data_IF_791493134107
#
_entry.id   IF_791493134107
#
_cell.length_a   1.000
_cell.length_b   1.000
_cell.length_c   1.000
_cell.angle_alpha   90.00
_cell.angle_beta   90.00
_cell.angle_gamma   90.00
#
_symmetry.space_group_name_H-M   'P 1'
#
loop_
_entity.id
_entity.type
_entity.pdbx_description
1 polymer ?
#
# COMPACT_ATOMS: atom_id res chain seq x y z
N UNK A 1 -4.68 -4.85 18.30
CA UNK A 1 -4.33 -4.77 17.14
C UNK A 1 -5.25 -4.30 16.47
N UNK A 2 -6.51 -3.38 15.61
CA UNK A 2 -7.49 -2.86 15.43
C UNK A 2 -8.01 -4.20 14.36
N UNK A 3 -9.15 -5.08 14.81
CA UNK A 3 -9.61 -5.74 13.82
C UNK A 3 -11.00 -5.00 13.22
N UNK A 4 -10.62 -3.70 13.98
CA UNK A 4 -12.04 -2.51 13.45
C UNK A 4 -11.56 -1.77 12.34
N UNK A 5 -10.21 -2.10 11.92
CA UNK A 5 -10.08 -1.21 10.81
C UNK A 5 -9.50 -2.05 9.34
N UNK A 6 -9.51 -3.24 9.62
CA UNK A 6 -9.64 -3.92 8.05
C UNK A 6 -11.13 -3.90 6.79
N UNK A 7 -11.78 -3.44 7.95
CA UNK A 7 -13.20 -3.09 7.26
C UNK A 7 -13.02 -1.40 6.38
N UNK A 8 -12.08 -0.87 7.55
CA UNK A 8 -12.10 0.93 6.94
C UNK A 8 -10.39 0.70 5.67
N UNK A 9 -9.66 0.18 6.15
CA UNK A 9 -8.35 -0.25 5.09
C UNK A 9 -9.18 -0.96 3.96
N UNK A 10 -9.95 -1.84 3.92
CA UNK A 10 -10.52 -2.89 3.01
C UNK A 10 -11.39 -1.64 2.07
N UNK A 11 -11.69 -0.71 2.23
CA UNK A 11 -13.00 0.48 2.01
C UNK A 11 -11.90 0.90 1.11
N UNK A 12 -11.14 1.61 2.10
CA UNK A 12 -10.02 2.33 1.36
C UNK A 12 -8.88 1.98 0.12
N UNK A 13 -8.76 0.63 -0.02
CA UNK A 13 -8.33 -0.24 -0.80
C UNK A 13 -9.15 -0.55 -2.21
N UNK A 14 -10.20 -0.15 -2.10
CA UNK A 14 -11.82 -0.48 -2.74
C UNK A 14 -11.82 0.75 -3.27
N UNK A 15 -11.59 1.72 -2.43
CA UNK A 15 -11.90 3.40 -3.38
C UNK A 15 -10.36 3.61 -4.09
N UNK A 16 -9.76 3.17 -4.17
CA UNK A 16 -8.38 3.55 -4.68
C UNK A 16 -7.87 2.63 -5.42
N UNK A 17 -8.58 1.55 -6.34
CA UNK A 17 -8.04 0.75 -7.30
C UNK A 17 -7.36 0.01 -6.73
N UNK A 18 -6.85 -0.71 -5.55
CA UNK A 18 -6.32 -1.78 -4.88
C UNK A 18 -4.84 -1.08 -5.20
N UNK A 19 -4.24 -0.43 -5.52
CA UNK A 19 -2.85 0.10 -6.37
C UNK A 19 -1.71 0.70 -5.72
N UNK A 20 -2.28 1.08 -4.84
CA UNK A 20 -1.36 1.73 -3.82
C UNK A 20 -1.26 1.53 -2.65
N UNK A 21 0.17 1.82 -2.51
CA UNK A 21 0.54 1.35 -1.11
C UNK A 21 0.37 2.49 0.29
N UNK A 22 0.05 2.01 1.21
CA UNK A 22 -1.02 3.31 2.34
C UNK A 22 0.76 4.21 2.97
N UNK A 23 0.13 5.58 2.82
CA UNK A 23 1.30 6.71 3.09
C UNK A 23 2.17 6.21 4.19
N UNK A 24 1.56 5.27 5.52
CA UNK A 24 2.61 5.08 6.61
C UNK A 24 3.57 3.66 6.34
N UNK A 25 3.18 2.81 5.13
CA UNK A 25 3.67 1.65 5.12
C UNK A 25 5.75 2.12 5.33
N UNK A 26 5.92 0.98 5.91
CA UNK A 26 7.58 0.99 6.69
C UNK A 26 8.29 0.91 5.64
N UNK A 27 8.21 0.34 4.31
CA UNK A 27 8.86 0.50 2.48
C UNK A 27 9.13 1.76 2.36
N UNK A 28 8.32 2.20 2.41
CA UNK A 28 8.37 3.37 1.71
C UNK A 28 9.42 4.50 2.54
N UNK A 29 9.65 4.05 3.59
CA UNK A 29 10.66 5.47 4.85
C UNK A 29 12.30 5.47 4.11
N UNK A 30 13.15 4.45 3.54
CA UNK A 30 14.21 5.00 2.56
C UNK A 30 13.86 5.36 1.44
N UNK A 31 12.73 5.20 0.84
CA UNK A 31 12.37 6.19 -0.20
C UNK A 31 12.19 7.67 0.00
N UNK A 32 11.70 8.17 1.04
CA UNK A 32 11.12 9.23 1.16
C UNK A 32 12.62 9.89 1.69
N UNK A 33 13.11 9.29 2.58
CA UNK A 33 14.83 9.87 3.13
C UNK A 33 15.71 9.95 1.56
N UNK A 34 15.59 9.01 0.68
CA UNK A 34 16.29 8.87 -0.84
C UNK A 34 16.26 10.47 -1.40
N UNK A 35 14.49 10.70 -1.26
CA UNK A 35 13.57 11.66 -2.30
C UNK A 35 14.73 12.95 -1.06
N UNK A 36 14.41 13.24 -0.07
CA UNK A 36 15.30 14.55 0.77
C UNK A 36 16.55 14.28 0.52
N UNK A 37 17.12 13.57 0.23
CA UNK A 37 19.22 13.82 0.00
C UNK A 37 19.24 13.87 -1.14
N UNK A 38 18.50 13.81 -2.09
CA UNK A 38 17.51 13.90 -3.91
C UNK A 38 17.81 15.47 -3.75
N UNK A 39 16.84 16.18 -3.17
CA UNK A 39 16.36 17.45 -2.76
C UNK A 39 17.21 18.39 -2.70
N UNK A 40 17.84 17.66 -1.48
CA UNK A 40 19.02 18.62 -0.46
C UNK A 40 20.09 18.63 -1.52
N UNK A 41 20.85 17.65 -2.29
CA UNK A 41 21.97 17.69 -3.33
C UNK A 41 22.03 18.36 -4.50
N UNK A 42 20.47 18.61 -5.24
CA UNK A 42 20.37 19.73 -6.19
C UNK A 42 20.13 20.77 -5.58
N UNK A 43 19.13 21.24 -4.39
CA UNK A 43 19.12 22.82 -3.84
C UNK A 43 20.95 22.98 -3.70
N UNK A 44 21.41 22.74 -3.27
CA UNK A 44 22.89 22.50 -2.99
C UNK A 44 24.14 23.16 -4.53
N UNK A 45 23.48 22.30 -5.29
CA UNK A 45 24.47 22.18 -6.75
C UNK A 45 23.75 23.82 -7.41
N UNK A 46 22.02 24.04 -7.35
CA UNK A 46 21.67 25.18 -7.51
C UNK A 46 22.19 26.36 -6.54
N UNK A 47 22.02 26.42 -5.12
CA UNK A 47 22.87 27.37 -4.51
C UNK A 47 24.40 27.84 -4.78
N UNK A 48 25.26 26.78 -4.83
CA UNK A 48 27.19 26.40 -5.15
C UNK A 48 26.52 27.63 -6.91
N UNK A 49 26.05 27.17 -7.69
CA UNK A 49 25.89 27.68 -8.69
C UNK A 49 25.22 28.71 -8.96
N UNK A 50 24.26 29.17 -8.29
CA UNK A 50 23.74 30.58 -8.27
C UNK A 50 25.11 31.94 -8.11
N UNK A 51 25.65 31.45 -6.68
CA UNK A 51 26.87 32.20 -5.93
C UNK A 51 27.43 32.25 -7.01
N UNK A 52 28.51 31.53 -7.92
CA UNK A 52 28.91 31.24 -9.20
C UNK A 52 29.18 32.19 -9.90
N UNK A 53 27.72 32.37 -10.25
CA UNK A 53 26.95 33.26 -10.80
C UNK A 53 27.15 35.01 -11.01
N UNK A 54 26.73 34.92 -9.33
CA UNK A 54 26.78 36.16 -9.24
C UNK A 54 28.46 37.05 -9.07
N UNK A 55 29.22 35.94 -8.24
CA UNK A 55 30.31 36.21 -7.41
C UNK A 55 31.45 36.54 -9.01
N UNK A 56 30.48 36.08 -10.41
CA UNK A 56 31.73 35.48 -11.49
C UNK A 56 32.89 34.50 -11.56
N UNK A 57 33.08 33.60 -10.48
CA UNK A 57 33.67 32.31 -10.51
C UNK A 57 33.26 31.59 -10.90
N UNK A 58 34.11 31.43 -12.15
CA UNK A 58 33.41 30.22 -12.94
C UNK A 58 33.73 28.59 -13.08
N UNK A 59 34.59 28.38 -11.69
CA UNK A 59 34.65 27.25 -11.37
C UNK A 59 33.68 26.72 -10.42
N UNK A 60 32.45 27.50 -10.04
CA UNK A 60 31.55 27.10 -9.40
C UNK A 60 30.52 26.66 -10.17
N UNK A 61 30.32 27.29 -11.23
CA UNK A 61 29.44 26.66 -12.01
C UNK A 61 29.64 25.61 -13.78
N UNK A 62 30.97 25.91 -13.94
CA UNK A 62 31.44 25.57 -14.75
C UNK A 62 32.93 24.33 -14.37
N UNK A 63 32.59 23.69 -13.11
CA UNK A 63 33.66 22.81 -12.51
C UNK A 63 34.81 21.94 -14.11
N UNK A 64 34.02 21.41 -14.89
CA UNK A 64 34.98 20.55 -15.66
C UNK A 64 35.43 21.76 -16.86
N UNK A 65 35.38 23.14 -17.21
CA UNK A 65 35.77 23.96 -18.15
C UNK A 65 35.11 24.08 -19.48
N UNK A 66 34.33 23.07 -19.81
CA UNK A 66 33.86 22.98 -21.45
C UNK A 66 32.25 23.10 -21.45
N UNK A 67 31.51 23.26 -20.21
CA UNK A 67 29.91 23.33 -20.36
C UNK A 67 29.92 24.13 -18.73
N UNK A 68 28.78 25.41 -19.03
CA UNK A 68 28.56 25.92 -17.53
C UNK A 68 26.96 25.23 -17.61
N UNK A 69 26.62 25.37 -16.26
CA UNK A 69 25.64 25.62 -15.77
C UNK A 69 25.02 26.91 -15.93
N UNK A 70 24.14 26.86 -16.79
CA UNK A 70 23.96 28.42 -17.72
C UNK A 70 22.70 29.04 -16.98
N UNK A 71 22.23 30.33 -16.27
CA UNK A 71 21.04 30.95 -16.12
C UNK A 71 19.84 30.73 -16.45
N UNK A 72 19.66 30.16 -17.78
CA UNK A 72 18.09 29.59 -17.92
C UNK A 72 18.39 28.19 -16.88
N UNK A 73 19.27 27.74 -17.12
CA UNK A 73 18.94 26.24 -16.83
C UNK A 73 18.89 26.02 -15.18
N UNK A 74 19.77 27.28 -14.48
CA UNK A 74 19.45 27.48 -12.83
C UNK A 74 18.35 28.12 -12.58
N UNK A 75 17.70 28.69 -13.84
CA UNK A 75 15.90 29.46 -13.17
C UNK A 75 15.04 28.15 -13.51
N UNK A 76 15.32 27.27 -14.76
CA UNK A 76 14.52 25.65 -14.62
C UNK A 76 14.47 24.85 -13.66
N UNK A 77 15.95 24.51 -13.14
CA UNK A 77 16.18 23.56 -11.76
C UNK A 77 15.44 24.46 -10.47
N UNK A 78 15.56 25.84 -10.69
CA UNK A 78 14.92 26.02 -9.17
C UNK A 78 13.22 25.95 -9.32
N UNK A 79 12.99 26.32 -10.47
CA UNK A 79 11.52 25.76 -10.85
C UNK A 79 11.15 24.38 -10.27
N UNK A 80 11.66 23.81 -10.59
CA UNK A 80 11.58 22.07 -10.76
C UNK A 80 11.74 21.77 -9.34
N UNK A 81 12.77 22.26 -8.84
CA UNK A 81 12.94 21.90 -6.87
C UNK A 81 11.85 22.72 -6.21
N UNK A 82 11.15 23.48 -6.63
CA UNK A 82 10.54 24.10 -5.91
C UNK A 82 8.83 23.56 -6.04
N UNK A 83 8.92 23.30 -7.33
CA UNK A 83 7.52 22.51 -7.49
C UNK A 83 7.43 21.19 -6.91
N UNK A 84 8.80 20.10 -6.86
CA UNK A 84 8.88 19.22 -6.37
C UNK A 84 8.84 19.49 -4.92
N UNK A 85 9.31 20.29 -4.24
CA UNK A 85 8.53 20.35 -3.10
C UNK A 85 8.06 20.50 -2.45
N UNK A 86 7.15 21.44 -3.11
CA UNK A 86 5.58 21.39 -3.00
C UNK A 86 4.38 20.32 -3.61
N UNK A 87 5.53 19.39 -3.57
CA UNK A 87 4.31 18.11 -4.32
C UNK A 87 3.74 17.33 -2.67
N UNK A 88 2.40 17.08 -2.55
CA UNK A 88 1.65 16.74 -1.42
C UNK A 88 1.23 15.12 -2.09
N UNK A 89 2.28 13.74 -1.48
CA UNK A 89 1.69 12.63 -1.57
C UNK A 89 0.36 12.15 -2.40
N UNK A 90 -0.81 12.81 -1.79
CA UNK A 90 -2.24 12.30 -1.91
C UNK A 90 -3.26 13.61 -2.20
N UNK A 91 -2.73 14.35 -2.12
CA UNK A 91 -3.56 16.06 -2.79
C UNK A 91 -3.74 16.02 -3.99
N UNK A 92 -4.81 16.65 -4.45
CA UNK A 92 -4.91 17.44 -5.96
C UNK A 92 -3.13 18.43 -5.85
N UNK A 93 -2.81 18.21 -7.21
CA UNK A 93 -2.04 19.10 -7.60
C UNK A 93 -2.54 20.70 -6.66
N UNK A 94 -1.47 20.92 -6.51
CA UNK A 94 -1.85 22.75 -6.50
C UNK A 94 -1.75 23.64 -7.82
N UNK A 95 -2.37 24.13 -7.96
CA UNK A 95 -2.75 24.77 -9.06
C UNK A 95 -1.01 25.53 -9.56
N UNK A 96 -0.51 25.82 -8.20
CA UNK A 96 1.13 26.88 -8.32
C UNK A 96 2.08 26.06 -8.57
N UNK A 97 2.03 24.60 -8.20
CA UNK A 97 2.95 23.02 -8.99
C UNK A 97 2.69 23.29 -10.18
N UNK A 98 1.47 22.86 -10.76
CA UNK A 98 0.97 22.90 -12.17
C UNK A 98 1.64 24.10 -13.31
N UNK A 99 1.45 25.51 -12.31
CA UNK A 99 1.70 26.76 -13.10
C UNK A 99 3.42 26.76 -13.13
N UNK A 100 3.92 26.64 -12.28
CA UNK A 100 5.60 26.38 -12.17
C UNK A 100 5.84 25.45 -12.64
N UNK A 101 5.40 24.23 -13.24
CA UNK A 101 6.00 22.78 -14.09
C UNK A 101 5.46 23.73 -15.59
N UNK A 102 4.45 24.39 -16.11
CA UNK A 102 4.49 25.00 -17.06
C UNK A 102 4.84 25.93 -17.05
N UNK A 103 5.56 26.93 -16.45
CA UNK A 103 6.63 27.61 -16.50
C UNK A 103 8.45 27.12 -16.45
N UNK A 104 8.18 25.82 -16.05
CA UNK A 104 9.87 25.48 -16.59
C UNK A 104 10.21 24.35 -18.05
N UNK A 105 8.36 24.46 -18.58
CA UNK A 105 8.59 23.90 -19.65
C UNK A 105 8.30 25.34 -20.68
N UNK A 106 8.11 26.41 -20.44
CA UNK A 106 8.04 27.95 -21.46
C UNK A 106 9.70 28.21 -21.51
N UNK A 107 9.99 27.94 -20.07
CA UNK A 107 11.63 28.09 -20.30
C UNK A 107 11.72 27.91 -21.22
N UNK A 108 12.05 26.30 -21.38
CA UNK A 108 12.63 25.38 -22.20
C UNK A 108 12.85 25.90 -23.28
N UNK A 109 11.57 25.99 -23.66
CA UNK A 109 10.74 26.06 -25.03
C UNK A 109 11.16 27.39 -25.66
N UNK A 110 11.25 28.43 -24.94
CA UNK A 110 11.94 29.87 -24.88
C UNK A 110 13.51 30.02 -25.41
N UNK A 111 13.93 29.39 -24.72
CA UNK A 111 15.71 29.04 -25.01
C UNK A 111 15.50 28.28 -26.13
N UNK A 112 15.15 27.29 -26.37
CA UNK A 112 15.47 26.50 -27.30
C UNK A 112 14.85 27.18 -28.69
N UNK A 113 13.72 27.82 -28.82
CA UNK A 113 13.78 28.96 -30.18
C UNK A 113 14.48 29.80 -30.08
N UNK A 114 15.13 30.51 -29.05
CA UNK A 114 15.97 32.21 -29.29
C UNK A 114 17.40 30.99 -29.43
N UNK A 115 17.71 30.32 -29.38
CA UNK A 115 18.51 30.05 -30.06
C UNK A 115 18.59 29.92 -31.55
N UNK A 116 17.67 29.22 -31.54
CA UNK A 116 17.52 28.78 -33.11
C UNK A 116 17.21 30.02 -34.01
N UNK A 117 17.05 30.91 -33.38
CA UNK A 117 17.08 32.43 -34.18
C UNK A 117 18.01 33.52 -33.42
N UNK A 118 19.16 32.89 -33.45
CA UNK A 118 20.53 33.53 -32.79
C UNK A 118 20.49 34.48 -32.01
N UNK A 119 19.46 34.25 -31.04
CA UNK A 119 19.31 35.07 -29.93
C UNK A 119 20.27 34.64 -28.59
N UNK A 120 21.15 35.35 -28.00
CA UNK A 120 22.14 34.63 -27.02
C UNK A 120 21.24 35.55 -26.06
N UNK A 121 21.13 34.68 -24.72
CA UNK A 121 20.47 35.37 -23.59
C UNK A 121 21.77 35.63 -22.65
N UNK A 122 22.73 35.79 -23.24
CA UNK A 122 24.17 36.41 -22.30
C UNK A 122 24.70 35.69 -21.02
N UNK A 123 24.17 34.54 -20.62
CA UNK A 123 24.88 33.94 -19.90
C UNK A 123 24.66 32.29 -19.88
N UNK A 124 25.60 32.03 -20.89
CA UNK A 124 25.90 30.59 -21.05
C UNK A 124 24.32 30.29 -21.82
N UNK A 125 24.56 29.11 -22.89
CA UNK A 125 23.52 28.11 -23.37
C UNK A 125 23.40 27.17 -22.43
N UNK A 126 21.75 26.93 -22.86
CA UNK A 126 21.16 25.72 -21.98
C UNK A 126 21.19 24.33 -23.35
N UNK A 127 21.76 23.78 -22.97
CA UNK A 127 21.98 22.46 -23.74
C UNK A 127 20.60 21.76 -24.21
N UNK A 128 20.56 21.35 -25.53
CA UNK A 128 19.61 20.68 -26.01
C UNK A 128 18.94 19.35 -25.10
N UNK A 129 20.24 18.83 -24.58
CA UNK A 129 19.32 17.50 -23.75
C UNK A 129 19.29 18.15 -22.78
N UNK A 130 19.71 18.89 -21.87
CA UNK A 130 19.47 19.98 -20.89
C UNK A 130 17.46 19.85 -20.58
N UNK A 131 17.41 20.69 -21.77
CA UNK A 131 16.06 21.26 -22.22
C UNK A 131 14.90 20.06 -22.14
N UNK A 132 15.51 18.80 -23.11
CA UNK A 132 14.31 17.79 -23.19
C UNK A 132 14.63 16.93 -21.84
N UNK A 133 15.21 17.14 -20.72
CA UNK A 133 14.77 16.12 -19.35
C UNK A 133 14.37 16.96 -18.94
N UNK A 134 14.12 18.48 -18.62
CA UNK A 134 13.11 19.64 -17.96
C UNK A 134 12.16 19.17 -18.57
N UNK A 135 11.76 19.26 -19.88
CA UNK A 135 9.99 19.57 -20.55
C UNK A 135 9.72 17.23 -20.04
N UNK A 136 10.80 16.36 -20.01
CA UNK A 136 10.55 15.20 -20.06
C UNK A 136 9.81 15.30 -18.33
N UNK A 137 10.85 15.59 -17.41
CA UNK A 137 10.51 15.61 -16.00
C UNK A 137 9.04 16.33 -16.12
N UNK A 138 8.94 17.94 -16.18
CA UNK A 138 8.04 18.48 -16.37
C UNK A 138 6.18 17.84 -16.71
N UNK A 139 6.17 17.56 -17.77
CA UNK A 139 5.28 16.49 -18.79
C UNK A 139 4.91 15.36 -17.90
N UNK A 140 5.87 14.74 -16.83
CA UNK A 140 5.71 13.46 -16.21
C UNK A 140 4.83 13.73 -14.74
N UNK A 141 5.59 14.92 -14.26
CA UNK A 141 4.11 15.71 -13.15
C UNK A 141 2.84 16.35 -13.92
N UNK A 142 2.81 16.89 -15.15
CA UNK A 142 2.02 17.56 -15.26
C UNK A 142 0.57 15.99 -15.81
N UNK A 143 1.52 14.99 -16.26
CA UNK A 143 0.72 13.66 -16.73
C UNK A 143 0.46 13.35 -15.41
N UNK A 144 0.65 13.18 -14.47
CA UNK A 144 0.51 12.60 -12.95
C UNK A 144 -0.84 11.70 -13.11
N UNK A 145 -1.83 12.56 -12.75
CA UNK A 145 -3.12 12.35 -12.61
C UNK A 145 -4.13 11.99 -14.33
N UNK A 146 -4.26 12.57 -15.04
CA UNK A 146 -4.44 12.36 -16.06
C UNK A 146 -3.99 10.97 -17.30
N UNK A 147 -3.05 11.09 -17.32
CA UNK A 147 -2.39 9.89 -17.94
C UNK A 147 -1.41 9.20 -16.81
N UNK A 148 -1.87 8.03 -16.22
CA UNK A 148 -0.98 7.73 -15.00
C UNK A 148 0.32 6.90 -16.08
N UNK A 149 -0.16 5.98 -16.61
CA UNK A 149 1.14 5.63 -17.48
C UNK A 149 2.36 6.23 -17.98
N UNK A 150 1.63 7.13 -18.81
CA UNK A 150 2.75 7.72 -19.47
C UNK A 150 3.27 9.06 -18.97
N UNK A 151 2.91 9.28 -17.97
CA UNK A 151 3.50 10.15 -16.45
C UNK A 151 4.95 9.25 -15.72
N UNK A 152 4.57 8.29 -15.34
CA UNK A 152 5.48 7.02 -15.15
C UNK A 152 6.21 6.92 -16.03
N UNK A 153 6.40 6.83 -17.34
CA UNK A 153 7.02 6.39 -18.88
C UNK A 153 7.85 7.44 -18.47
N UNK A 154 7.46 9.12 -18.82
CA UNK A 154 8.16 10.57 -18.50
C UNK A 154 9.18 10.55 -17.85
N UNK A 155 8.80 10.29 -16.27
CA UNK A 155 8.78 10.53 -15.38
C UNK A 155 10.77 10.02 -15.10
N UNK A 156 10.37 8.96 -15.80
CA UNK A 156 11.70 7.33 -15.49
C UNK A 156 12.58 7.90 -17.22
N UNK A 157 11.93 8.79 -18.03
CA UNK A 157 12.83 8.86 -19.32
C UNK A 157 13.63 10.29 -18.97
N UNK A 158 13.25 11.25 -17.99
CA UNK A 158 13.72 12.25 -17.53
C UNK A 158 15.34 11.98 -17.02
N UNK A 159 15.72 11.53 -16.05
CA UNK A 159 16.90 11.16 -15.86
C UNK A 159 17.68 10.30 -16.99
N UNK A 160 17.33 9.75 -17.73
CA UNK A 160 18.23 8.75 -18.85
C UNK A 160 19.06 9.73 -19.62
N UNK A 161 19.12 11.09 -19.89
CA UNK A 161 19.75 11.97 -20.65
C UNK A 161 20.58 12.14 -20.17
N UNK A 162 20.52 13.02 -18.33
CA UNK A 162 21.55 13.10 -17.98
C UNK A 162 22.27 11.84 -17.17
N UNK A 163 21.93 10.51 -17.29
CA UNK A 163 22.77 9.50 -17.09
C UNK A 163 23.60 9.13 -17.90
N UNK A 164 23.35 9.35 -18.95
CA UNK A 164 23.88 9.17 -20.90
C UNK A 164 25.06 10.47 -20.31
N UNK A 165 24.99 11.97 -20.09
CA UNK A 165 25.45 12.37 -19.96
C UNK A 165 26.80 12.34 -18.96
N UNK A 166 26.70 12.55 -17.74
CA UNK A 166 26.98 11.43 -16.89
C UNK A 166 28.08 10.02 -17.34
N UNK A 167 27.80 9.28 -17.63
CA UNK A 167 28.67 8.27 -18.55
C UNK A 167 29.66 8.74 -19.44
N UNK A 168 29.30 9.57 -20.16
CA UNK A 168 30.06 10.64 -21.29
C UNK A 168 31.42 10.97 -20.67
N UNK A 169 30.71 11.63 -19.18
CA UNK A 169 32.16 12.31 -18.41
C UNK A 169 32.72 11.37 -18.07
N UNK A 170 32.56 10.04 -17.35
CA UNK A 170 32.95 8.95 -16.87
C UNK A 170 34.26 8.54 -18.20
N UNK A 171 33.48 8.74 -19.39
CA UNK A 171 34.22 7.85 -20.27
C UNK A 171 35.22 8.97 -21.54
N UNK A 172 35.09 10.16 -20.79
CA UNK A 172 35.80 11.18 -21.45
C UNK A 172 35.02 11.30 -23.03
N UNK A 173 34.11 11.08 -23.38
CA UNK A 173 33.25 10.92 -24.33
C UNK A 173 32.07 12.55 -24.63
N UNK A 174 33.04 13.61 -25.64
CA UNK A 174 32.29 14.25 -25.62
C UNK A 174 30.71 14.75 -26.34
N UNK A 175 30.40 13.36 -26.83
CA UNK A 175 29.53 13.40 -28.17
C UNK A 175 28.14 12.35 -26.95
N UNK A 176 28.14 12.03 -25.43
CA UNK A 176 27.27 11.94 -24.74
C UNK A 176 26.73 12.68 -23.83
N UNK A 177 27.59 13.90 -23.64
CA UNK A 177 27.82 14.70 -22.80
C UNK A 177 26.94 16.25 -23.70
N UNK A 178 27.26 16.00 -24.66
CA UNK A 178 27.12 17.60 -25.38
C UNK A 178 27.40 18.60 -24.90
N UNK A 179 26.18 19.55 -24.54
CA UNK A 179 26.32 20.80 -23.80
C UNK A 179 25.97 20.31 -22.34
N UNK A 180 25.62 19.52 -22.01
CA UNK A 180 25.38 19.32 -20.40
C UNK A 180 26.53 19.18 -19.44
N UNK A 181 26.49 20.06 -18.86
CA UNK A 181 27.81 20.15 -17.95
C UNK A 181 27.46 18.86 -16.66
N UNK A 182 28.38 19.11 -15.92
CA UNK A 182 28.54 17.12 -14.87
C UNK A 182 27.52 17.92 -13.87
N UNK A 183 27.67 19.25 -13.34
CA UNK A 183 26.67 19.88 -12.42
C UNK A 183 24.85 19.70 -12.58
N UNK A 184 24.83 20.05 -13.95
CA UNK A 184 24.05 19.74 -14.47
C UNK A 184 23.06 18.24 -14.77
N UNK A 185 23.87 17.70 -14.87
CA UNK A 185 23.95 15.94 -15.35
C UNK A 185 22.89 15.74 -13.57
N UNK A 186 23.90 15.70 -12.75
CA UNK A 186 23.99 15.31 -10.97
C UNK A 186 22.56 16.05 -10.68
N UNK A 187 22.50 17.35 -11.37
CA UNK A 187 21.61 18.10 -10.50
C UNK A 187 20.27 17.64 -11.02
N UNK A 188 19.98 17.46 -12.33
CA UNK A 188 18.64 16.54 -13.08
C UNK A 188 18.70 14.90 -12.97
N UNK A 189 19.53 14.16 -12.27
CA UNK A 189 19.58 12.53 -11.98
C UNK A 189 18.60 13.12 -10.44
N UNK A 190 19.05 13.98 -9.65
CA UNK A 190 18.57 13.92 -8.34
C UNK A 190 17.46 14.34 -8.40
N UNK A 191 16.81 15.22 -9.25
CA UNK A 191 15.27 15.51 -9.33
C UNK A 191 14.61 14.71 -10.20
N UNK A 192 15.41 14.09 -11.19
CA UNK A 192 14.57 12.68 -11.79
C UNK A 192 14.29 11.95 -10.90
N UNK A 193 15.35 11.49 -9.74
CA UNK A 193 15.14 10.14 -8.65
C UNK A 193 14.33 10.92 -7.91
N UNK A 194 14.19 12.34 -7.16
CA UNK A 194 13.07 12.73 -5.95
C UNK A 194 11.64 12.74 -6.84
N UNK A 195 11.46 13.01 -8.01
CA UNK A 195 10.14 12.87 -8.64
C UNK A 195 9.40 11.17 -9.13
N UNK A 196 10.83 10.40 -9.26
CA UNK A 196 10.38 9.32 -9.40
C UNK A 196 9.94 8.30 -7.86
N UNK A 197 10.61 9.02 -7.11
CA UNK A 197 9.92 8.68 -5.88
C UNK A 197 8.56 9.05 -5.39
N UNK A 198 7.71 9.81 -6.20
CA UNK A 198 6.17 9.95 -6.04
C UNK A 198 5.33 8.83 -7.06
N UNK A 199 6.22 8.37 -7.23
CA UNK A 199 5.66 7.04 -8.48
C UNK A 199 5.49 6.03 -7.50
N UNK A 200 6.50 5.85 -6.48
CA UNK A 200 6.50 4.25 -5.49
C UNK A 200 5.49 3.63 -4.88
N UNK A 201 3.99 4.65 -4.87
CA UNK A 201 3.21 4.02 -4.82
C UNK A 201 2.47 3.18 -6.03
N UNK A 202 2.82 3.40 -7.39
CA UNK A 202 2.27 2.88 -8.51
C UNK A 202 2.77 1.48 -8.71
N UNK A 203 1.65 0.19 -9.02
CA UNK A 203 2.29 -1.25 -9.36
C UNK A 203 3.11 -1.16 -10.13
N UNK A 204 4.21 -0.24 -11.01
CA UNK A 204 5.13 -0.44 -11.80
C UNK A 204 6.20 -0.42 -10.94
N UNK A 205 6.38 0.65 -9.62
CA UNK A 205 7.79 0.61 -8.95
C UNK A 205 7.24 0.03 -7.82
N UNK A 206 6.05 -0.68 -7.44
CA UNK A 206 6.43 -1.48 -6.14
C UNK A 206 6.83 -2.53 -6.02
N UNK A 207 7.46 -3.31 -7.06
CA UNK A 207 8.19 -4.16 -6.37
C UNK A 207 9.77 -3.68 -6.25
N UNK A 208 9.88 -2.92 -6.58
CA UNK A 208 11.69 -1.75 -6.13
C UNK A 208 11.27 -1.57 -4.74
N UNK A 209 9.80 -0.98 -4.12
CA UNK A 209 9.82 -0.67 -2.56
C UNK A 209 8.96 -2.10 -1.46
N UNK A 210 8.54 -2.76 -2.42
CA UNK A 210 8.47 -4.25 -1.81
C UNK A 210 9.33 -4.72 -0.73
N UNK A 211 8.97 -4.97 0.61
CA UNK A 211 9.79 -6.08 1.54
C UNK A 211 9.63 -7.53 1.02
N UNK A 212 8.78 -8.34 0.10
CA UNK A 212 8.67 -9.69 -0.59
C UNK A 212 10.19 -9.87 -1.11
N UNK A 213 9.79 -11.16 -1.43
CA UNK A 213 11.41 -12.14 -1.90
C UNK A 213 11.33 -11.41 -3.43
N UNK A 214 10.34 -11.22 -3.93
CA UNK A 214 10.63 -10.80 -5.35
C UNK A 214 11.21 -9.26 -5.67
N UNK A 215 10.53 -8.36 -4.30
CA UNK A 215 11.39 -6.86 -4.52
C UNK A 215 12.31 -6.79 -4.00
N UNK A 216 13.50 -7.76 -2.62
CA UNK A 216 14.70 -7.72 -2.68
C UNK A 216 14.89 -8.62 -3.83
N UNK A 217 15.04 -9.53 -4.93
CA UNK A 217 15.21 -10.11 -6.16
C UNK A 217 15.37 -9.02 -7.42
N UNK A 218 14.61 -8.11 -7.60
CA UNK A 218 14.66 -6.83 -8.35
C UNK A 218 15.52 -5.89 -8.16
N UNK A 219 15.83 -5.42 -6.26
CA UNK A 219 16.70 -4.64 -5.82
C UNK A 219 17.89 -5.41 -6.43
N UNK A 220 17.94 -6.53 -6.10
CA UNK A 220 19.63 -7.45 -6.03
C UNK A 220 19.88 -6.92 -7.62
N UNK A 221 18.73 -7.65 -8.49
CA UNK A 221 18.99 -7.76 -10.41
C UNK A 221 19.50 -6.27 -10.73
N UNK A 222 18.92 -5.27 -9.81
CA UNK A 222 19.01 -3.54 -10.68
C UNK A 222 20.76 -3.49 -9.98
N UNK A 223 20.83 -3.40 -8.61
CA UNK A 223 22.41 -3.21 -7.90
C UNK A 223 23.54 -3.63 -8.77
N UNK A 224 23.27 -4.85 -9.04
CA UNK A 224 24.30 -5.99 -9.82
C UNK A 224 24.31 -5.58 -11.38
N UNK A 225 22.98 -5.17 -11.74
CA UNK A 225 23.18 -4.30 -13.18
C UNK A 225 24.05 -2.80 -13.36
N UNK A 226 23.63 -2.49 -12.16
CA UNK A 226 24.37 -0.70 -12.16
C UNK A 226 25.86 -1.24 -11.75
N UNK A 227 26.53 -2.19 -11.04
CA UNK A 227 27.38 -2.59 -10.53
C UNK A 227 28.21 -2.92 -12.14
N UNK A 228 27.39 -2.96 -13.24
CA UNK A 228 27.98 -4.07 -14.35
C UNK A 228 28.19 -2.92 -15.60
N UNK A 229 27.28 -2.00 -15.07
CA UNK A 229 27.18 -0.61 -16.64
C UNK A 229 28.46 0.41 -15.99
N UNK A 230 28.88 0.38 -14.10
CA UNK A 230 29.93 0.90 -13.92
C UNK A 230 31.18 0.03 -14.06
N UNK A 231 31.09 -0.92 -14.48
CA UNK A 231 32.26 -2.10 -14.69
C UNK A 231 33.02 -1.76 -15.83
N UNK A 232 31.98 -1.92 -16.96
CA UNK A 232 31.91 -1.86 -18.16
C UNK A 232 32.42 -0.20 -18.65
N UNK A 233 31.87 0.71 -17.94
CA UNK A 233 32.72 2.08 -18.31
C UNK A 233 33.58 1.94 -17.62
N UNK A 234 34.50 1.74 -16.88
CA UNK A 234 35.79 1.59 -16.44
C UNK A 234 36.39 0.81 -17.42
N UNK A 235 36.06 -0.27 -17.76
CA UNK A 235 36.62 -1.35 -18.98
C UNK A 235 36.73 -0.72 -20.31
N UNK A 236 36.24 0.47 -20.85
CA UNK A 236 35.90 1.36 -22.01
C UNK A 236 36.79 2.15 -22.18
N UNK A 237 37.73 2.41 -21.13
CA UNK A 237 38.82 3.29 -20.71
C UNK A 237 40.32 2.20 -21.30
N UNK A 238 40.39 0.94 -21.22
CA UNK A 238 41.46 -0.08 -21.58
C UNK A 238 41.56 -0.56 -22.81
N UNK A 239 40.21 -0.15 -23.80
CA UNK A 239 39.79 -0.46 -24.99
C UNK A 239 40.50 0.12 -26.04
N UNK A 240 41.65 -0.24 -27.12
CA UNK A 240 42.04 0.72 -28.24
C UNK A 240 41.37 1.26 -28.63
N UNK A 241 41.39 2.73 -29.21
CA UNK A 241 40.53 3.60 -29.35
C UNK A 241 39.83 3.72 -31.35
N UNK A 242 40.51 2.02 -31.99
CA UNK A 242 40.04 1.98 -33.41
C UNK A 242 38.67 1.29 -33.34
N UNK A 243 38.39 0.78 -32.23
CA UNK A 243 36.91 0.00 -31.87
C UNK A 243 35.46 1.63 -31.41
N UNK A 244 35.86 2.45 -32.24
CA UNK A 244 35.37 3.68 -32.07
C UNK A 244 34.01 3.87 -30.38
N UNK A 245 34.91 4.23 -29.17
CA UNK A 245 34.72 4.41 -27.89
C UNK A 245 32.98 4.86 -27.68
N UNK A 246 32.00 5.87 -28.44
CA UNK A 246 30.62 5.70 -29.15
C UNK A 246 30.34 4.58 -29.07
N UNK A 247 30.84 3.94 -29.81
CA UNK A 247 29.50 2.63 -30.29
C UNK A 247 29.39 1.73 -28.70
N UNK A 248 30.55 1.84 -28.09
CA UNK A 248 30.66 0.90 -27.34
C UNK A 248 29.69 1.05 -25.90
N UNK A 249 29.64 2.47 -25.39
CA UNK A 249 29.15 3.30 -24.68
C UNK A 249 27.62 3.63 -25.02
N UNK A 250 27.08 3.78 -26.23
CA UNK A 250 26.08 3.81 -26.62
C UNK A 250 25.51 2.36 -26.93
N UNK A 251 26.05 1.12 -26.85
CA UNK A 251 25.14 -0.15 -26.70
C UNK A 251 25.28 -0.53 -25.39
N UNK A 252 25.67 -0.27 -24.42
CA UNK A 252 25.84 -0.23 -23.15
C UNK A 252 24.71 0.14 -22.33
N UNK A 253 24.45 1.43 -22.73
CA UNK A 253 22.97 2.21 -22.26
C UNK A 253 22.20 2.08 -23.02
N UNK A 254 22.00 0.89 -24.30
CA UNK A 254 20.40 0.15 -24.71
C UNK A 254 20.66 -0.57 -24.10
N UNK A 255 21.50 -1.41 -23.93
CA UNK A 255 21.37 -2.85 -23.25
C UNK A 255 21.36 -2.70 -21.66
N UNK A 256 21.38 -1.57 -20.95
CA UNK A 256 21.19 -0.87 -19.64
C UNK A 256 19.74 -1.17 -19.82
N UNK A 257 18.72 0.12 -20.51
CA UNK A 257 17.29 0.45 -20.46
C UNK A 257 16.79 -0.99 -20.72
N UNK A 258 17.44 -1.54 -21.80
CA UNK A 258 16.48 -2.95 -21.98
C UNK A 258 16.45 -3.83 -20.98
N UNK A 259 17.52 -4.06 -20.30
CA UNK A 259 17.52 -4.99 -18.73
C UNK A 259 16.69 -4.08 -17.76
N UNK A 260 16.61 -2.74 -17.57
CA UNK A 260 15.92 -2.34 -16.80
C UNK A 260 14.25 -2.28 -17.05
N UNK A 261 13.97 -2.58 -18.03
CA UNK A 261 12.53 -2.33 -18.64
C UNK A 261 12.00 -4.30 -18.35
N UNK A 262 13.32 -5.17 -19.05
CA UNK A 262 13.08 -6.30 -18.59
C UNK A 262 12.58 -6.51 -17.09
N UNK A 263 13.60 -5.74 -16.20
CA UNK A 263 13.39 -6.18 -14.71
C UNK A 263 11.65 -5.70 -13.96
N UNK A 264 11.75 -4.57 -14.90
CA UNK A 264 10.27 -3.56 -14.26
C UNK A 264 9.60 -4.61 -14.70
N UNK A 265 8.99 -5.02 -15.82
CA UNK A 265 8.44 -5.82 -16.49
C UNK A 265 7.80 -7.36 -15.64
N UNK A 266 9.36 -7.77 -15.14
CA UNK A 266 9.17 -9.02 -15.09
C UNK A 266 8.57 -9.00 -13.30
N UNK A 267 9.12 -7.74 -12.72
CA UNK A 267 8.85 -7.29 -11.03
C UNK A 267 7.19 -6.85 -11.12
N UNK A 268 7.01 -6.47 -12.10
CA UNK A 268 5.09 -6.14 -12.45
C UNK A 268 4.74 -7.59 -12.74
N UNK A 269 4.86 -8.61 -13.17
CA UNK A 269 4.21 -9.86 -13.33
C UNK A 269 3.65 -10.73 -11.96
N UNK A 270 5.30 -10.79 -11.24
CA UNK A 270 5.43 -11.47 -10.36
C UNK A 270 4.36 -10.85 -8.96
N UNK A 271 4.41 -9.31 -9.03
CA UNK A 271 3.51 -8.64 -7.96
C UNK A 271 2.05 -8.48 -7.89
N UNK A 272 1.99 -9.11 -9.66
CA UNK A 272 0.59 -9.35 -9.74
C UNK A 272 0.03 -10.68 -9.39
N UNK A 273 1.06 -11.63 -9.39
CA UNK A 273 1.26 -13.15 -8.94
C UNK A 273 0.56 -13.22 -7.90
N UNK A 274 1.47 -12.69 -7.14
CA UNK A 274 1.45 -12.54 -5.46
C UNK A 274 -0.10 -12.27 -4.96
N UNK A 275 -0.03 -10.80 -5.41
CA UNK A 275 -1.39 -10.22 -5.06
C UNK A 275 -2.62 -10.66 -5.40
N UNK A 276 -2.70 -11.39 -6.23
CA UNK A 276 -4.03 -12.45 -6.93
C UNK A 276 -3.95 -13.63 -5.77
N UNK A 277 -3.36 -14.29 -5.28
CA UNK A 277 -3.08 -15.68 -4.71
C UNK A 277 -3.06 -14.53 -3.20
N UNK A 278 -2.53 -14.18 -2.68
CA UNK A 278 -3.17 -13.24 -1.25
C UNK A 278 -4.76 -12.91 -1.48
N UNK A 279 -5.39 -12.24 -2.28
CA UNK A 279 -6.65 -11.98 -2.55
C UNK A 279 -7.48 -13.39 -2.49
N UNK A 280 -6.73 -14.29 -3.03
CA UNK A 280 -7.75 -15.64 -3.00
C UNK A 280 -7.51 -16.19 -2.03
N UNK A 281 -6.60 -16.16 -1.15
CA UNK A 281 -6.16 -16.45 0.55
C UNK A 281 -7.46 -15.64 1.32
N UNK A 282 -6.98 -14.53 0.85
CA UNK A 282 -8.09 -13.67 1.72
C UNK A 282 -9.47 -14.21 1.58
N UNK A 283 -9.70 -14.39 0.51
CA UNK A 283 -11.42 -14.77 0.00
C UNK A 283 -11.83 -16.33 0.52
N UNK A 284 -11.34 -17.22 0.61
CA UNK A 284 -11.04 -18.33 0.71
C UNK A 284 -10.96 -18.27 2.54
N UNK A 285 -9.74 -17.37 3.33
CA UNK A 285 -9.98 -17.12 4.85
C UNK A 285 -11.51 -16.50 5.15
N UNK A 286 -11.91 -15.33 4.41
CA UNK A 286 -13.28 -14.65 5.52
C UNK A 286 -14.15 -15.72 4.28
N UNK A 287 -14.50 -16.50 3.67
CA UNK A 287 -15.44 -17.46 3.43
C UNK A 287 -15.39 -18.35 4.78
N UNK A 288 -14.26 -18.95 5.07
CA UNK A 288 -14.58 -19.98 5.92
C UNK A 288 -14.53 -19.34 7.30
N UNK A 289 -14.82 -17.75 7.59
CA UNK A 289 -15.56 -17.05 8.74
C UNK A 289 -16.37 -17.10 8.75
N UNK A 290 -17.33 -17.25 7.80
CA UNK A 290 -18.75 -17.33 7.61
C UNK A 290 -19.49 -18.63 6.99
N UNK A 291 -21.11 -18.89 7.74
CA UNK A 291 -21.60 -19.87 7.47
C UNK A 291 -22.50 -20.05 6.34
N UNK A 292 -22.10 -21.02 5.40
CA UNK A 292 -22.87 -20.18 3.86
C UNK A 292 -24.37 -20.29 4.31
N UNK A 293 -24.73 -21.37 5.03
CA UNK A 293 -26.36 -21.41 4.92
C UNK A 293 -27.20 -20.93 6.08
N UNK A 294 -26.15 -19.72 7.06
CA UNK A 294 -27.05 -18.67 7.36
C UNK A 294 -26.50 -17.36 7.30
N UNK A 295 -25.27 -17.26 6.39
CA UNK A 295 -24.30 -16.49 6.59
C UNK A 295 -23.81 -15.32 7.85
N UNK A 296 -23.71 -15.66 8.94
CA UNK A 296 -23.19 -15.54 10.05
C UNK A 296 -22.03 -16.03 10.29
N UNK A 297 -21.54 -15.41 11.20
CA UNK A 297 -20.19 -15.44 11.61
C UNK A 297 -20.12 -17.12 12.01
N UNK A 298 -18.99 -17.81 11.87
CA UNK A 298 -18.49 -19.37 12.04
C UNK A 298 -17.94 -19.84 13.09
N UNK A 299 -17.65 -20.95 13.45
CA UNK A 299 -16.98 -21.15 14.98
C UNK A 299 -15.59 -20.54 14.73
N UNK A 300 -15.27 -20.48 13.24
CA UNK A 300 -13.53 -19.99 13.05
C UNK A 300 -13.33 -18.57 13.42
N UNK A 301 -14.31 -18.11 13.62
CA UNK A 301 -14.32 -16.52 14.07
C UNK A 301 -14.83 -16.43 15.60
N UNK A 302 -14.91 -17.55 16.50
CA UNK A 302 -14.61 -17.53 17.33
C UNK A 302 -13.44 -17.77 18.41
N UNK A 303 -12.74 -18.45 17.28
CA UNK A 303 -11.27 -18.89 17.72
C UNK A 303 -10.53 -17.19 17.77
N UNK A 304 -10.89 -17.18 16.53
CA UNK A 304 -10.01 -15.78 15.80
C UNK A 304 -9.86 -15.05 17.08
N UNK A 305 -11.90 -14.75 17.31
CA UNK A 305 -12.21 -13.62 18.44
C UNK A 305 -10.80 -13.99 19.92
N UNK A 306 -11.13 -15.30 20.02
CA UNK A 306 -10.34 -15.86 21.75
C UNK A 306 -8.64 -15.68 21.33
N UNK A 307 -8.19 -15.93 19.52
CA UNK A 307 -6.97 -16.16 19.52
C UNK A 307 -6.00 -14.52 19.70
N UNK A 308 -7.36 -13.41 19.35
CA UNK A 308 -6.85 -12.02 19.26
C UNK A 308 -6.82 -11.44 20.53
N UNK A 309 -8.20 -11.92 21.42
CA UNK A 309 -8.48 -10.80 22.25
C UNK A 309 -8.25 -11.81 23.84
N UNK A 310 -8.26 -12.79 24.26
CA UNK A 310 -8.06 -13.93 25.18
C UNK A 310 -6.51 -13.65 25.69
N UNK A 311 -5.70 -13.33 25.64
CA UNK A 311 -4.26 -12.82 25.46
C UNK A 311 -4.27 -11.27 26.47
N UNK A 312 -5.36 -10.66 26.33
CA UNK A 312 -5.36 -9.07 25.92
C UNK A 312 -6.22 -8.84 27.29
N UNK A 313 -7.44 -9.20 26.82
CA UNK A 313 -8.56 -9.06 27.88
C UNK A 313 -9.55 -10.15 28.36
N UNK A 314 -10.14 -10.09 29.17
CA UNK A 314 -10.93 -10.79 30.24
C UNK A 314 -12.11 -10.98 28.86
N UNK A 315 -12.33 -11.73 28.35
CA UNK A 315 -13.77 -12.28 27.38
C UNK A 315 -15.11 -13.51 28.38
N UNK A 316 -16.03 -13.45 27.87
CA UNK A 316 -17.17 -13.86 28.23
C UNK A 316 -17.58 -14.68 27.00
N UNK A 317 -18.04 -15.99 27.12
CA UNK A 317 -19.00 -17.06 26.26
C UNK A 317 -20.42 -17.54 26.85
N UNK A 318 -21.15 -17.11 25.43
CA UNK A 318 -22.68 -17.78 26.17
C UNK A 318 -22.84 -18.44 24.98
N UNK A 319 -22.85 -19.34 25.17
CA UNK A 319 -23.59 -20.73 24.85
C UNK A 319 -25.35 -20.67 24.46
N UNK A 320 -25.78 -20.51 22.86
CA UNK A 320 -27.73 -20.26 22.89
C UNK A 320 -27.84 -21.59 22.10
N UNK A 321 -28.72 -22.49 22.94
CA UNK A 321 -29.66 -23.29 22.60
C UNK A 321 -31.20 -22.84 22.14
N UNK A 322 -31.86 -23.09 21.29
CA UNK A 322 -33.25 -23.13 20.79
C UNK A 322 -33.55 -24.23 21.30
N UNK A 323 -34.91 -23.87 22.43
CA UNK A 323 -35.41 -25.48 22.88
C UNK A 323 -36.38 -25.75 21.72
N UNK A 324 -36.49 -27.24 21.77
CA UNK A 324 -37.07 -28.29 21.03
C UNK A 324 -36.55 -28.33 19.20
N UNK A 325 -35.85 -27.36 19.12
CA UNK A 325 -35.18 -27.27 17.21
C UNK A 325 -34.84 -28.65 17.19
N UNK A 326 -33.83 -29.18 17.65
CA UNK A 326 -33.74 -30.93 17.24
C UNK A 326 -35.16 -31.65 17.01
N UNK A 327 -36.05 -31.81 17.89
CA UNK A 327 -37.20 -32.37 17.57
C UNK A 327 -38.11 -31.86 16.58
N UNK A 328 -38.35 -30.25 15.92
CA UNK A 328 -38.80 -29.75 15.12
C UNK A 328 -37.90 -29.99 13.72
N UNK A 329 -36.36 -30.53 13.85
CA UNK A 329 -35.66 -30.81 12.96
C UNK A 329 -36.08 -32.50 12.45
N UNK A 330 -36.12 -33.74 13.46
CA UNK A 330 -37.01 -34.61 13.58
C UNK A 330 -38.16 -34.97 12.59
N UNK A 331 -38.92 -33.76 13.13
CA UNK A 331 -40.67 -33.98 12.46
C UNK A 331 -40.95 -33.00 11.28
N UNK A 332 -40.38 -31.91 11.48
CA UNK A 332 -40.26 -31.50 9.95
C UNK A 332 -39.00 -31.16 9.07
N UNK A 333 -38.31 -32.12 9.28
CA UNK A 333 -37.26 -32.37 8.32
C UNK A 333 -36.06 -31.16 9.31
N UNK A 334 -34.75 -30.94 8.57
CA UNK A 334 -33.77 -30.18 8.97
C UNK A 334 -33.42 -28.45 8.22
N UNK A 335 -34.28 -28.68 7.38
CA UNK A 335 -34.99 -26.98 6.47
C UNK A 335 -35.71 -26.27 7.50
N UNK A 336 -36.51 -26.57 8.30
CA UNK A 336 -37.28 -25.81 9.00
C UNK A 336 -37.04 -25.40 10.23
N UNK A 337 -35.60 -26.43 10.71
CA UNK A 337 -35.02 -26.21 12.32
C UNK A 337 -33.76 -24.94 11.52
N UNK A 338 -33.28 -25.28 10.13
CA UNK A 338 -32.15 -23.89 9.75
C UNK A 338 -33.31 -22.55 9.38
N UNK A 339 -34.38 -22.66 8.89
CA UNK A 339 -35.11 -21.74 9.00
C UNK A 339 -35.44 -20.85 10.53
N UNK A 340 -35.99 -21.84 11.21
CA UNK A 340 -36.05 -21.25 12.87
C UNK A 340 -34.50 -20.51 13.25
N UNK A 341 -33.47 -21.32 12.77
CA UNK A 341 -32.40 -20.73 13.64
C UNK A 341 -31.77 -19.67 13.08
N UNK A 342 -32.16 -19.20 11.32
CA UNK A 342 -32.17 -17.76 10.93
C UNK A 342 -33.19 -16.80 11.07
N UNK A 343 -34.16 -17.63 11.31
CA UNK A 343 -34.75 -16.24 11.99
C UNK A 343 -34.24 -15.68 13.63
N UNK A 344 -33.94 -16.29 14.80
CA UNK A 344 -33.59 -16.28 16.12
C UNK A 344 -32.05 -15.73 15.93
N UNK A 345 -31.29 -15.92 14.68
CA UNK A 345 -30.24 -15.27 14.46
C UNK A 345 -30.00 -14.04 14.08
N UNK A 346 -30.88 -13.71 12.79
CA UNK A 346 -31.59 -12.56 12.38
C UNK A 346 -31.86 -11.07 13.64
N UNK A 347 -32.78 -11.53 14.58
CA UNK A 347 -33.10 -10.58 15.80
C UNK A 347 -31.82 -10.37 16.47
N UNK A 348 -30.73 -11.83 17.16
CA UNK A 348 -30.23 -11.62 17.68
C UNK A 348 -28.85 -10.40 17.32
N UNK A 349 -28.75 -10.66 15.59
CA UNK A 349 -27.43 -9.69 15.13
C UNK A 349 -28.09 -8.58 14.98
N UNK A 350 -29.42 -8.12 15.10
CA UNK A 350 -30.04 -7.05 15.14
C UNK A 350 -29.84 -6.22 16.64
N UNK A 351 -29.61 -7.08 17.53
CA UNK A 351 -29.20 -6.61 18.76
C UNK A 351 -28.12 -6.71 19.41
N UNK A 352 -27.28 -6.95 18.56
CA UNK A 352 -25.54 -6.86 18.97
C UNK A 352 -24.99 -5.36 19.13
N UNK A 353 -24.38 -5.59 20.14
CA UNK A 353 -22.96 -4.08 20.38
C UNK A 353 -21.89 -4.09 19.82
N UNK A 354 -21.44 -2.96 19.84
CA UNK A 354 -20.22 -3.14 18.68
C UNK A 354 -19.08 -4.67 19.18
N UNK A 355 -18.92 -4.71 20.37
CA UNK A 355 -18.08 -5.26 21.31
C UNK A 355 -18.12 -7.11 21.05
N UNK A 356 -19.68 -7.11 20.87
CA UNK A 356 -20.21 -8.53 20.59
C UNK A 356 -20.08 -9.16 19.20
N UNK A 357 -19.17 -10.53 19.19
CA UNK A 357 -19.44 -10.97 18.15
C UNK A 357 -20.27 -12.31 18.26
N UNK A 358 -21.57 -12.98 17.35
CA UNK A 358 -22.70 -13.80 17.73
C UNK A 358 -21.66 -14.83 16.25
N UNK A 359 -21.61 -16.35 16.91
CA UNK A 359 -21.11 -16.88 15.50
C UNK A 359 -22.53 -18.65 15.54
N UNK A 360 -22.03 -18.80 14.70
CA UNK A 360 -22.85 -20.42 14.97
C UNK A 360 -21.82 -21.39 15.32
N UNK A 361 -22.01 -21.85 16.42
CA UNK A 361 -21.18 -23.00 16.74
C UNK A 361 -21.37 -24.23 16.19
N UNK A 362 -22.51 -25.32 16.64
CA UNK A 362 -22.83 -26.28 15.88
C UNK A 362 -23.92 -26.27 14.71
N UNK A 363 -24.41 -27.39 14.14
CA UNK A 363 -25.73 -27.36 13.32
C UNK A 363 -26.68 -26.59 14.12
N UNK A 364 -26.70 -26.21 15.61
CA UNK A 364 -27.89 -26.09 15.54
C UNK A 364 -27.80 -24.94 16.91
N UNK A 365 -26.65 -24.53 17.20
CA UNK A 365 -26.27 -23.98 18.68
C UNK A 365 -25.71 -22.79 18.14
N UNK A 366 -25.70 -21.53 18.76
CA UNK A 366 -25.45 -20.53 18.46
C UNK A 366 -24.07 -19.77 20.01
N UNK A 367 -23.37 -19.24 19.72
CA UNK A 367 -22.20 -18.60 20.42
C UNK A 367 -22.16 -17.16 20.67
N UNK A 368 -22.51 -16.46 21.65
CA UNK A 368 -22.07 -15.02 21.55
C UNK A 368 -21.05 -14.88 22.29
N UNK A 369 -20.00 -14.11 21.78
CA UNK A 369 -18.63 -13.60 22.42
C UNK A 369 -18.56 -12.23 23.00
N UNK A 370 -18.34 -11.72 24.19
CA UNK A 370 -18.34 -10.54 25.00
C UNK A 370 -16.61 -10.68 25.02
N UNK A 371 -16.23 -9.01 25.02
CA UNK A 371 -15.29 -8.44 25.85
C UNK A 371 -15.56 -7.62 26.42
N UNK A 372 -14.27 -7.43 27.65
CA UNK A 372 -14.64 -6.59 28.89
C UNK A 372 -15.82 -6.32 29.66
N UNK A 373 -16.52 -8.01 30.10
CA UNK A 373 -17.33 -8.11 30.74
C UNK A 373 -17.30 -8.72 32.08
N UNK A 374 -18.03 -8.76 32.92
CA UNK A 374 -18.09 -9.36 34.22
C UNK A 374 -19.01 -10.99 33.75
N UNK A 375 -19.04 -11.63 34.82
CA UNK A 375 -19.80 -12.89 34.79
C UNK A 375 -21.31 -12.63 34.88
N UNK A 376 -21.80 -11.17 35.84
CA UNK A 376 -22.91 -10.68 36.06
C UNK A 376 -23.72 -9.91 35.03
N UNK A 377 -22.72 -8.91 34.20
CA UNK A 377 -23.03 -8.50 32.97
C UNK A 377 -23.25 -9.42 32.14
N UNK A 378 -22.66 -10.58 31.95
CA UNK A 378 -22.71 -11.47 30.80
C UNK A 378 -24.19 -12.07 30.99
N UNK A 379 -24.62 -12.50 32.11
CA UNK A 379 -25.61 -13.24 32.51
C UNK A 379 -27.07 -12.51 32.26
N UNK A 380 -26.66 -10.67 32.98
CA UNK A 380 -27.45 -10.02 32.44
C UNK A 380 -28.11 -9.88 31.15
N UNK A 381 -26.61 -9.67 30.51
CA UNK A 381 -26.79 -9.36 28.82
C UNK A 381 -27.49 -10.60 28.07
N UNK A 382 -27.60 -12.38 28.20
CA UNK A 382 -27.92 -13.39 28.11
C UNK A 382 -29.55 -13.33 28.39
N UNK A 383 -29.54 -13.12 29.31
CA UNK A 383 -31.40 -12.81 29.65
C UNK A 383 -32.18 -11.91 28.96
N UNK A 384 -31.54 -10.28 28.75
CA UNK A 384 -32.15 -9.72 27.53
C UNK A 384 -31.96 -10.07 26.25
N UNK A 385 -31.23 -10.90 25.86
CA UNK A 385 -31.13 -11.55 24.40
C UNK A 385 -32.21 -12.70 24.99
N UNK A 386 -32.19 -13.42 25.39
CA UNK A 386 -33.46 -14.28 25.52
C UNK A 386 -35.40 -13.83 25.98
N UNK A 387 -35.18 -12.59 26.31
CA UNK A 387 -36.59 -12.14 26.43
C UNK A 387 -36.79 -11.70 25.10
N UNK A 388 -35.80 -11.01 24.59
CA UNK A 388 -35.73 -10.52 22.77
C UNK A 388 -36.43 -11.64 22.21
N UNK A 389 -36.01 -12.83 22.08
CA UNK A 389 -36.29 -13.81 21.33
C UNK A 389 -37.76 -14.21 21.92
N UNK A 390 -37.89 -14.54 23.17
CA UNK A 390 -39.17 -15.08 23.70
C UNK A 390 -40.40 -14.01 22.99
N UNK A 391 -40.35 -12.61 22.48
CA UNK A 391 -41.74 -11.85 21.81
C UNK A 391 -41.64 -12.37 20.39
N UNK A 392 -40.76 -13.47 19.69
CA UNK A 392 -40.58 -14.17 18.40
C UNK A 392 -41.80 -15.16 18.39
N UNK A 393 -42.49 -15.37 16.99
CA UNK A 393 -43.36 -16.75 17.57
C UNK A 393 -42.51 -17.64 16.35
N UNK A 394 -42.63 -18.66 16.45
CA UNK A 394 -42.46 -19.76 15.47
C UNK A 394 -43.28 -20.32 14.75
N UNK A 395 -43.16 -19.92 13.01
CA UNK A 395 -44.08 -20.31 12.29
C UNK A 395 -43.88 -21.81 11.92
N UNK A 396 -43.24 -22.58 12.32
CA UNK A 396 -43.49 -24.04 12.36
C UNK A 396 -44.22 -24.81 13.25
N UNK A 397 -44.12 -23.61 14.32
CA UNK A 397 -45.05 -24.54 15.61
C UNK A 397 -46.04 -23.68 15.91
N UNK A 398 -47.08 -23.61 14.70
CA UNK A 398 -48.80 -22.93 15.19
C UNK A 398 -48.37 -21.37 16.26
N UNK A 399 -47.43 -20.57 15.80
CA UNK A 399 -46.83 -19.77 16.45
C UNK A 399 -46.81 -19.80 18.03
N UNK A 400 -46.13 -20.60 18.09
CA UNK A 400 -45.91 -20.77 19.76
C UNK A 400 -44.39 -19.47 19.97
N UNK A 401 -44.06 -19.54 21.19
CA UNK A 401 -43.36 -18.45 21.58
C UNK A 401 -41.72 -19.49 21.51
N UNK A 402 -40.84 -18.86 20.64
CA UNK A 402 -39.56 -19.21 20.82
C UNK A 402 -39.08 -18.92 22.18
N UNK A 403 -38.46 -20.10 22.64
CA UNK A 403 -37.72 -20.11 24.28
C UNK A 403 -35.92 -20.59 23.80
N UNK A 404 -35.29 -19.76 24.37
CA UNK A 404 -34.06 -19.70 24.32
C UNK A 404 -33.38 -20.60 26.01
N UNK A 405 -32.73 -21.64 25.43
CA UNK A 405 -31.46 -22.17 27.09
C UNK A 405 -30.36 -21.41 26.23
N UNK A 406 -29.30 -20.54 27.34
CA UNK A 406 -28.38 -19.82 27.92
C UNK A 406 -27.40 -20.66 28.94
N UNK A 407 -26.05 -21.03 28.36
CA UNK A 407 -25.05 -21.05 29.83
C UNK A 407 -24.07 -19.63 29.32
N UNK A 408 -23.93 -19.10 30.75
CA UNK A 408 -22.42 -17.82 30.65
C UNK A 408 -21.68 -18.72 30.87
N UNK A 409 -20.20 -18.47 30.07
CA UNK A 409 -18.77 -18.80 30.78
C UNK A 409 -17.94 -17.67 30.95
N UNK A 410 -17.28 -16.92 32.14
CA UNK A 410 -15.83 -16.36 31.31
C UNK A 410 -15.01 -17.21 31.35
N UNK A 411 -14.67 -17.14 29.81
CA UNK A 411 -12.89 -17.57 29.81
C UNK A 411 -11.92 -16.71 30.45
N UNK A 412 -11.00 -17.98 30.70
CA UNK A 412 -9.92 -17.86 31.36
C UNK A 412 -8.62 -16.60 31.09
N UNK A 413 -8.35 -16.23 31.71
CA UNK A 413 -7.44 -15.27 30.91
C UNK A 413 -5.99 -15.56 30.36
N UNK A 414 -5.55 -15.48 29.71
CA UNK A 414 -4.36 -16.48 28.48
C UNK A 414 -5.04 -17.22 27.59
N UNK A 415 -6.38 -17.78 28.06
CA UNK A 415 -7.08 -18.50 26.81
C UNK A 415 -6.98 -18.45 25.75
N UNK A 416 -6.42 -18.74 24.49
CA UNK A 416 -6.72 -18.37 23.31
C UNK A 416 -7.76 -19.51 22.38
N UNK A 417 -7.92 -20.18 23.01
CA UNK A 417 -8.87 -21.40 22.11
C UNK A 417 -10.41 -21.09 23.00
N UNK A 418 -11.46 -21.42 22.25
CA UNK A 418 -12.69 -21.17 23.08
C UNK A 418 -13.28 -22.55 23.37
N UNK A 419 -12.71 -23.61 22.96
CA UNK A 419 -12.91 -24.72 22.56
C UNK A 419 -12.87 -25.55 24.00
N UNK A 420 -12.45 -25.38 25.58
CA UNK A 420 -12.53 -25.45 26.80
C UNK A 420 -13.57 -25.23 27.60
N UNK A 421 -13.88 -23.67 27.20
CA UNK A 421 -14.80 -22.81 27.92
C UNK A 421 -16.71 -23.31 26.84
N UNK A 422 -16.54 -23.18 25.86
CA UNK A 422 -17.62 -24.08 24.93
C UNK A 422 -18.14 -25.27 25.73
N UNK A 423 -17.22 -26.25 25.83
CA UNK A 423 -17.68 -27.65 26.97
C UNK A 423 -18.17 -27.33 27.99
N UNK A 424 -17.47 -26.50 28.79
CA UNK A 424 -18.41 -26.03 30.44
C UNK A 424 -19.79 -25.82 30.03
N UNK A 425 -19.67 -24.75 29.03
CA UNK A 425 -20.99 -24.15 28.73
C UNK A 425 -21.84 -25.22 28.43
N UNK A 426 -21.60 -26.36 27.62
CA UNK A 426 -22.34 -27.30 26.75
C UNK A 426 -22.88 -28.43 27.99
N UNK A 427 -21.99 -28.38 29.38
CA UNK A 427 -21.99 -29.41 30.00
C UNK A 427 -23.40 -28.89 31.09
N UNK A 428 -23.21 -27.78 31.24
CA UNK A 428 -24.17 -26.60 32.17
C UNK A 428 -25.26 -26.83 31.58
N UNK A 429 -25.52 -26.25 30.36
CA UNK A 429 -26.66 -26.78 29.80
C UNK A 429 -27.32 -28.24 29.33
N UNK A 430 -26.87 -29.15 29.90
CA UNK A 430 -27.12 -30.49 29.70
C UNK A 430 -27.79 -30.91 31.41
N UNK A 431 -26.75 -30.50 32.01
CA UNK A 431 -27.24 -30.45 33.76
C UNK A 431 -28.20 -29.85 34.03
N UNK A 432 -28.43 -28.58 33.61
CA UNK A 432 -30.49 -28.20 33.69
C UNK A 432 -31.29 -28.65 33.88
N UNK A 433 -32.09 -29.05 34.34
CA UNK A 433 -32.97 -30.34 34.54
C UNK A 433 -34.53 -29.31 33.75
N UNK A 434 -34.94 -30.35 32.74
CA UNK A 434 -36.15 -29.86 32.26
C UNK A 434 -37.32 -29.03 32.90
N UNK A 435 -38.09 -27.93 32.72
CA UNK A 435 -38.78 -27.16 33.64
C UNK A 435 -38.31 -26.40 34.47
N UNK A 436 -36.81 -25.84 35.18
CA UNK A 436 -36.26 -24.91 36.10
C UNK A 436 -36.43 -23.66 34.61
N UNK A 437 -37.30 -22.65 35.38
CA UNK A 437 -37.71 -21.30 34.62
C UNK A 437 -36.52 -20.37 34.24
N UNK A 438 -35.25 -20.65 35.01
CA UNK A 438 -34.13 -19.84 35.06
C UNK A 438 -33.27 -20.11 33.38
N UNK A 439 -33.61 -19.74 32.33
CA UNK A 439 -33.08 -19.77 30.82
C UNK A 439 -32.16 -19.39 31.04
N UNK A 440 -31.47 -18.69 31.85
CA UNK A 440 -29.42 -18.51 31.80
C UNK A 440 -29.10 -19.19 33.11
N UNK A 441 -27.59 -20.09 32.72
CA UNK A 441 -27.32 -20.64 33.43
C UNK A 441 -25.73 -20.12 33.80
N UNK A 442 -25.31 -19.75 34.86
CA UNK A 442 -24.10 -19.21 35.19
C UNK A 442 -23.27 -19.95 35.16
N UNK A 443 -22.18 -20.14 34.61
CA UNK A 443 -21.18 -21.24 35.08
C UNK A 443 -20.35 -20.45 36.09
N UNK A 444 -20.06 -20.75 36.99
CA UNK A 444 -18.86 -20.09 38.30
C UNK A 444 -17.23 -20.59 37.22
N UNK A 445 -16.25 -20.01 37.45
CA UNK A 445 -15.12 -20.60 37.34
C UNK A 445 -14.49 -21.09 38.31
N UNK A 446 -14.70 -22.57 38.03
CA UNK A 446 -13.74 -23.97 38.77
C UNK A 446 -12.78 -23.59 38.97
#
# INVERSE_FOLDING_TARGET
VQIVDHGASFRALRASDGLFLSPAHPSLRPLAWTRKVCLVLAGALLIVAAEGHLYGISRLYAPSGDSALSVPTLLAGTGALAATLMQKPLRRSDPRETLIWMLVIALCLLTGLGYRNGIDFGAGRMGGNTAVSFVLLAGGQLCFRRLPVSSVGLSFMAPGLPFVAAIGYLNNAPMLFGEMSLSTSVMLLALGVANAARHARRPILRPLVSSSRAGRAVRTILLSWLILVAAQAVAARFVPQHWGATWGVAVMVVDALALLAVILFLGMKYDGSATRLRLTEWRLYNAALRDPSTGMRSRASAELFSATFGPITSHGLVLIEIEGIVDLAHRSGPEAAERLLRLVASELQRALRPEELLCREEELSLLLMVRNCTLEQLGERAAELCALVAELRDPEREMSRIQLSAAVVMARRGDGDPAPSIRRARKALRSAEPGDTRRVVLCEAA
#
